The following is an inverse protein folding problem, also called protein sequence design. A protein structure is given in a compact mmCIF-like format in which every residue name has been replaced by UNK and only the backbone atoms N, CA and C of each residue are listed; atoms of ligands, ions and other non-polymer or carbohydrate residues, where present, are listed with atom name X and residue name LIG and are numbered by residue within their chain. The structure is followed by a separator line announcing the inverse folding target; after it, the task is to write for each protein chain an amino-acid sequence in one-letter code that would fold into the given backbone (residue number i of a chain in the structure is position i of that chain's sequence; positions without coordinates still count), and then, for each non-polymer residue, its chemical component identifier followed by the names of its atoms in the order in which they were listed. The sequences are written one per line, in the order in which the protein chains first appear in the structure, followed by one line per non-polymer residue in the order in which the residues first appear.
data_IF_272233021484
#
_entry.id   IF_272233021484
#
_cell.length_a   1.000
_cell.length_b   1.000
_cell.length_c   1.000
_cell.angle_alpha   90.00
_cell.angle_beta   90.00
_cell.angle_gamma   90.00
#
_symmetry.space_group_name_H-M   'P 1'
#
loop_
_entity.id
_entity.type
_entity.pdbx_description
1 polymer ?
#
# COMPACT_ATOMS: atom_id res chain seq x y z
N UNK A 1 18.44 1.76 1.03
CA UNK A 1 16.82 2.33 0.80
C UNK A 1 17.38 4.19 0.12
N UNK A 2 18.37 4.79 0.06
CA UNK A 2 18.89 5.79 -0.32
C UNK A 2 18.69 6.00 -1.98
N UNK A 3 19.22 4.69 -2.84
CA UNK A 3 18.93 4.73 -3.92
C UNK A 3 17.45 4.41 -4.36
N UNK A 4 16.50 4.15 -3.35
CA UNK A 4 14.98 4.18 -3.84
C UNK A 4 14.34 5.21 -3.94
N UNK A 5 15.42 6.28 -2.93
CA UNK A 5 14.58 7.74 -2.37
C UNK A 5 15.18 8.45 -3.59
N UNK A 6 16.07 8.53 -4.55
CA UNK A 6 16.93 8.91 -5.23
C UNK A 6 16.28 8.81 -6.65
N UNK A 7 15.71 7.53 -6.73
CA UNK A 7 14.88 6.93 -8.04
C UNK A 7 13.36 8.07 -8.26
N UNK A 8 12.37 8.17 -7.28
CA UNK A 8 11.83 8.29 -6.76
C UNK A 8 11.17 9.09 -5.33
N UNK A 9 11.99 10.66 -5.81
CA UNK A 9 11.70 11.66 -4.66
C UNK A 9 10.28 12.09 -4.35
N UNK A 10 10.14 12.30 -5.56
CA UNK A 10 8.63 13.00 -4.65
C UNK A 10 7.42 11.70 -4.72
N UNK A 11 7.91 10.66 -4.45
CA UNK A 11 7.16 9.25 -4.27
C UNK A 11 7.28 8.88 -2.39
N UNK A 12 8.31 9.78 -1.77
CA UNK A 12 8.68 9.64 -0.72
C UNK A 12 8.48 10.23 0.42
N UNK A 13 7.81 10.34 1.18
CA UNK A 13 6.91 11.48 2.38
C UNK A 13 7.59 10.80 4.00
N UNK A 14 7.88 11.67 4.45
CA UNK A 14 7.57 11.77 5.91
C UNK A 14 6.25 12.82 6.63
N UNK A 15 6.11 12.20 7.84
CA UNK A 15 5.43 13.00 8.62
C UNK A 15 6.43 13.56 9.80
N UNK A 16 6.75 14.56 10.56
CA UNK A 16 7.50 14.97 11.53
C UNK A 16 6.29 15.64 12.60
N UNK A 17 7.04 15.13 13.79
CA UNK A 17 6.29 16.33 14.78
C UNK A 17 6.79 17.73 14.91
N UNK A 18 6.07 18.77 15.08
CA UNK A 18 6.27 20.17 14.70
C UNK A 18 6.83 20.73 15.71
N UNK A 19 6.65 20.19 16.95
CA UNK A 19 7.76 21.05 18.59
C UNK A 19 8.99 20.13 18.42
N UNK A 20 8.87 18.99 17.97
CA UNK A 20 10.55 18.19 18.73
C UNK A 20 10.93 17.64 17.13
N UNK A 21 10.71 17.53 16.22
CA UNK A 21 11.13 17.77 14.63
C UNK A 21 11.22 15.86 14.27
N UNK A 22 10.68 15.60 15.70
CA UNK A 22 11.11 13.19 15.69
C UNK A 22 9.89 13.12 14.58
N UNK A 23 10.51 11.96 13.88
CA UNK A 23 9.64 11.45 12.88
C UNK A 23 8.62 10.36 13.30
N UNK A 24 7.62 10.25 13.00
CA UNK A 24 6.33 9.84 13.34
C UNK A 24 6.12 8.81 12.29
N UNK A 25 6.12 9.38 10.94
CA UNK A 25 5.97 8.22 10.31
C UNK A 25 6.69 8.50 9.14
N UNK A 26 6.77 7.52 7.87
CA UNK A 26 7.51 7.55 6.60
C UNK A 26 6.58 6.43 5.36
N UNK A 27 6.43 6.64 4.38
CA UNK A 27 5.59 6.27 3.22
C UNK A 27 6.44 6.41 1.83
N UNK A 28 7.09 5.34 1.35
CA UNK A 28 8.01 5.00 0.36
C UNK A 28 6.92 4.21 -0.81
N UNK A 29 6.87 4.89 -1.75
CA UNK A 29 6.24 4.48 -2.84
C UNK A 29 6.89 4.48 -4.38
N UNK A 30 6.33 3.51 -5.47
CA UNK A 30 7.08 3.43 -6.61
C UNK A 30 6.25 3.58 -7.81
N UNK A 31 6.40 3.68 -8.99
CA UNK A 31 5.27 3.22 -10.18
C UNK A 31 5.58 1.73 -10.17
N UNK A 32 4.65 1.06 -10.08
CA UNK A 32 4.19 -0.43 -11.25
C UNK A 32 3.21 -0.86 -11.72
N UNK A 33 3.71 -1.41 -13.20
CA UNK A 33 3.06 -1.71 -14.00
C UNK A 33 2.40 -3.02 -13.82
N UNK A 34 1.11 -3.34 -13.89
CA UNK A 34 0.11 -4.72 -13.25
C UNK A 34 1.08 -6.08 -14.25
N UNK A 35 1.42 -5.73 -15.16
CA UNK A 35 2.87 -6.77 -15.72
C UNK A 35 3.82 -7.41 -14.63
N UNK A 36 4.16 -5.75 -13.83
CA UNK A 36 5.77 -6.23 -13.04
C UNK A 36 4.93 -6.95 -11.88
N UNK A 37 3.83 -6.46 -11.63
CA UNK A 37 2.87 -7.10 -10.35
C UNK A 37 2.90 -8.42 -10.68
N UNK A 38 2.87 -9.14 -11.70
CA UNK A 38 2.29 -10.52 -12.09
C UNK A 38 3.93 -11.28 -12.05
N UNK A 39 4.72 -10.48 -12.52
CA UNK A 39 5.84 -11.49 -12.99
C UNK A 39 6.92 -11.27 -11.75
N UNK A 40 6.78 -10.57 -10.75
CA UNK A 40 7.65 -10.74 -9.64
C UNK A 40 7.32 -11.66 -8.55
N UNK A 41 8.11 -12.65 -7.94
CA UNK A 41 8.22 -13.57 -7.20
C UNK A 41 8.69 -13.00 -5.66
N UNK A 42 9.23 -12.60 -5.31
CA UNK A 42 9.35 -11.52 -4.25
C UNK A 42 8.86 -10.19 -3.92
N UNK A 43 8.84 -10.14 -2.70
CA UNK A 43 8.83 -8.65 -2.23
C UNK A 43 9.95 -7.51 -2.85
N UNK A 44 10.92 -8.01 -2.77
CA UNK A 44 12.65 -7.15 -2.80
C UNK A 44 12.63 -7.10 -4.50
N UNK A 45 11.94 -7.84 -5.13
CA UNK A 45 11.94 -7.83 -6.51
C UNK A 45 10.61 -6.49 -7.07
N UNK A 46 9.68 -6.47 -6.23
CA UNK A 46 8.61 -5.52 -5.88
C UNK A 46 9.72 -4.14 -5.81
N UNK A 47 10.44 -4.10 -4.75
CA UNK A 47 10.77 -2.92 -4.47
C UNK A 47 11.96 -2.66 -5.03
N UNK A 48 12.88 -3.03 -5.58
CA UNK A 48 13.70 -2.96 -6.54
C UNK A 48 13.41 -1.60 -7.46
N UNK A 49 14.64 -0.77 -7.61
CA UNK A 49 14.50 0.11 -8.74
C UNK A 49 14.86 -0.03 -10.03
N UNK A 50 14.03 -1.47 -10.63
CA UNK A 50 14.59 -1.47 -11.93
C UNK A 50 14.61 -0.49 -12.94
N UNK A 51 15.21 -0.12 -14.03
CA UNK A 51 15.35 0.21 -15.44
C UNK A 51 14.10 -0.01 -15.80
N UNK A 52 13.44 1.44 -15.80
CA UNK A 52 11.85 1.98 -16.77
C UNK A 52 12.09 1.94 -17.79
N UNK A 53 13.28 0.93 -18.50
CA UNK A 53 13.15 1.12 -19.89
C UNK A 53 11.87 0.25 -20.80
N UNK A 54 11.56 1.80 -21.27
CA UNK A 54 9.99 1.24 -22.10
C UNK A 54 8.56 0.70 -21.73
N UNK A 55 8.47 1.10 -20.36
CA UNK A 55 7.03 0.78 -20.09
C UNK A 55 6.15 1.62 -19.83
N UNK A 56 5.23 1.39 -20.14
CA UNK A 56 4.01 2.41 -20.80
C UNK A 56 3.35 3.14 -19.44
N UNK A 57 3.15 4.61 -19.00
CA UNK A 57 3.05 5.09 -18.17
C UNK A 57 1.83 4.40 -17.29
N UNK A 58 2.68 3.93 -15.94
CA UNK A 58 1.58 2.94 -15.28
C UNK A 58 0.72 4.39 -14.07
N UNK A 59 0.19 3.99 -14.09
CA UNK A 59 -1.35 4.83 -12.73
C UNK A 59 -1.44 3.94 -11.76
N UNK A 60 -0.61 3.25 -11.25
CA UNK A 60 -0.17 1.98 -10.36
C UNK A 60 1.22 2.11 -9.82
N UNK A 61 0.87 2.29 -8.23
CA UNK A 61 1.73 2.56 -7.25
C UNK A 61 2.09 1.31 -6.74
N UNK A 62 2.81 1.09 -6.15
CA UNK A 62 3.72 -0.20 -5.19
C UNK A 62 4.10 0.90 -4.02
N UNK A 63 3.59 0.52 -2.84
CA UNK A 63 4.30 0.83 -1.66
C UNK A 63 5.73 0.06 -1.09
N UNK A 64 6.41 0.49 -0.79
CA UNK A 64 7.54 -0.04 -0.70
C UNK A 64 7.73 -0.43 1.09
N UNK A 65 7.21 0.67 1.88
CA UNK A 65 7.17 0.63 2.79
C UNK A 65 6.51 1.79 3.49
N UNK A 66 5.66 1.53 4.63
CA UNK A 66 4.96 2.42 6.00
C UNK A 66 5.51 1.93 7.04
N UNK A 67 6.14 2.78 7.98
CA UNK A 67 6.88 2.81 9.20
C UNK A 67 6.09 4.26 9.99
N UNK A 68 5.23 3.87 10.93
CA UNK A 68 5.06 4.60 12.04
C UNK A 68 5.14 4.24 13.30
N UNK A 69 5.42 5.29 14.18
CA UNK A 69 4.90 5.74 15.54
C UNK A 69 4.18 6.11 16.25
N UNK A 70 3.29 6.85 15.51
CA UNK A 70 2.02 7.20 15.49
C UNK A 70 1.21 7.01 14.83
N UNK A 71 -0.54 7.04 14.93
CA UNK A 71 -1.59 7.32 13.85
C UNK A 71 -1.83 7.81 13.22
N UNK A 72 -1.49 9.24 13.97
CA UNK A 72 -2.01 10.59 13.65
C UNK A 72 -0.93 11.09 12.48
N UNK A 73 0.89 10.41 12.47
CA UNK A 73 1.45 10.65 11.26
C UNK A 73 1.09 9.74 9.96
N UNK A 74 0.66 8.98 10.58
CA UNK A 74 -0.10 7.94 9.00
C UNK A 74 -0.96 8.55 8.24
N UNK A 75 -1.84 9.54 9.07
CA UNK A 75 -3.03 10.23 8.59
C UNK A 75 -2.44 11.51 7.68
N UNK A 76 -1.48 12.54 8.61
CA UNK A 76 -1.00 12.81 7.47
C UNK A 76 0.11 12.58 6.52
N UNK A 77 0.47 11.67 6.59
CA UNK A 77 1.07 11.44 5.26
C UNK A 77 0.09 11.55 4.37
N UNK A 78 -1.39 10.40 4.37
CA UNK A 78 -1.85 10.20 3.80
C UNK A 78 -3.10 11.40 3.21
N UNK A 79 -3.35 12.50 4.04
CA UNK A 79 -4.11 13.65 3.97
C UNK A 79 -2.46 14.86 3.06
N UNK A 80 -1.68 14.39 3.45
CA UNK A 80 -0.65 15.03 2.05
C UNK A 80 -0.45 14.61 1.10
N UNK A 81 -0.87 13.52 0.80
CA UNK A 81 -0.54 11.90 -0.20
C UNK A 81 -1.36 12.63 -1.31
N UNK A 82 -3.01 12.58 -0.56
CA UNK A 82 -4.05 11.92 -1.64
C UNK A 82 -4.80 12.98 -2.65
N UNK A 83 -4.45 14.12 -2.40
CA UNK A 83 -4.63 15.84 -3.42
C UNK A 83 -3.66 15.40 -4.85
N UNK A 84 -2.66 15.45 -3.90
CA UNK A 84 -1.10 15.31 -5.15
C UNK A 84 -1.52 14.03 -5.97
N UNK A 85 -1.57 13.02 -5.26
CA UNK A 85 -2.20 11.56 -6.30
C UNK A 85 -2.83 11.29 -7.02
N UNK A 86 -4.16 12.15 -7.08
CA UNK A 86 -5.61 12.30 -7.56
C UNK A 86 -4.66 13.39 -8.75
N UNK A 87 -3.94 14.49 -8.48
CA UNK A 87 -3.55 15.83 -9.68
C UNK A 87 -2.54 14.88 -10.63
N UNK A 88 -1.48 13.88 -10.22
CA UNK A 88 -1.21 13.05 -10.36
C UNK A 88 -1.64 12.01 -11.81
N UNK A 89 -2.89 11.84 -11.03
CA UNK A 89 -3.80 10.70 -12.08
C UNK A 89 -3.35 9.41 -11.31
N UNK A 90 -2.65 8.94 -10.32
CA UNK A 90 -2.66 7.80 -9.84
C UNK A 90 -3.83 7.31 -9.02
N UNK A 91 -3.71 6.01 -9.45
CA UNK A 91 -5.70 4.95 -9.61
C UNK A 91 -5.74 4.28 -8.31
N UNK A 92 -4.39 3.75 -7.96
CA UNK A 92 -4.39 2.39 -6.72
C UNK A 92 -3.25 2.47 -6.76
N UNK A 93 -3.16 1.68 -5.15
CA UNK A 93 -1.96 1.67 -4.83
C UNK A 93 -1.84 -0.01 -4.40
N UNK A 94 -0.71 -0.65 -4.53
CA UNK A 94 -0.45 -2.21 -3.80
C UNK A 94 0.56 -2.12 -2.78
N UNK A 95 0.42 -2.49 -1.59
CA UNK A 95 1.57 -3.13 -0.90
C UNK A 95 1.59 -4.73 -0.63
N UNK A 96 2.78 -5.12 -0.71
CA UNK A 96 2.89 -6.56 -0.31
C UNK A 96 2.77 -6.65 1.57
N UNK A 97 2.12 -7.58 1.83
CA UNK A 97 2.12 -7.90 3.21
C UNK A 97 1.95 -9.54 3.89
N UNK A 98 3.19 -9.30 5.01
CA UNK A 98 3.02 -10.83 5.77
C UNK A 98 1.93 -11.27 5.68
N UNK A 99 1.53 -12.73 6.39
CA UNK A 99 0.21 -12.96 6.27
C UNK A 99 0.52 -13.60 8.35
N UNK A 100 0.72 -12.78 9.34
CA UNK A 100 1.80 -13.44 10.50
C UNK A 100 0.72 -14.76 11.38
N UNK A 101 -0.69 -14.65 11.10
CA UNK A 101 -1.68 -15.77 11.93
C UNK A 101 -1.23 -17.13 10.88
N UNK A 102 -0.86 -17.12 10.17
CA UNK A 102 -0.86 -18.35 8.88
C UNK A 102 -0.39 -19.59 9.70
N UNK A 103 1.17 -19.44 10.08
CA UNK A 103 1.59 -20.32 10.85
C UNK A 103 0.57 -21.21 12.24
N UNK A 104 0.27 -20.31 12.94
CA UNK A 104 -0.71 -20.88 13.50
C UNK A 104 -2.14 -21.62 13.29
N UNK A 105 -2.62 -20.75 11.86
CA UNK A 105 -3.55 -21.76 11.46
C UNK A 105 -3.02 -22.96 10.95
N UNK A 106 -2.35 -23.25 10.16
CA UNK A 106 -1.58 -24.27 9.64
C UNK A 106 -1.63 -25.55 10.89
N UNK A 107 -1.49 -25.26 12.17
CA UNK A 107 -1.52 -26.40 13.05
C UNK A 107 -2.48 -27.12 13.20
N UNK A 108 -3.90 -26.41 12.72
CA UNK A 108 -5.39 -26.79 13.10
C UNK A 108 -5.86 -27.70 11.82
N UNK A 109 -5.27 -27.00 10.86
CA UNK A 109 -5.42 -27.05 9.28
C UNK A 109 -4.19 -27.67 8.48
N UNK A 110 -4.11 -28.58 8.51
CA UNK A 110 -2.76 -29.07 8.14
C UNK A 110 -2.41 -29.14 6.63
N UNK A 111 -3.38 -29.94 6.10
CA UNK A 111 -3.97 -29.71 4.22
C UNK A 111 -4.31 -29.01 3.80
N UNK A 112 -4.99 -28.21 4.22
CA UNK A 112 -5.79 -27.36 3.72
C UNK A 112 -5.03 -25.87 3.33
N UNK A 113 -5.81 -25.69 1.80
CA UNK A 113 -4.59 -24.58 0.59
C UNK A 113 -4.40 -22.98 1.45
N UNK A 114 -3.75 -22.83 1.68
CA UNK A 114 -2.86 -21.39 1.99
C UNK A 114 -3.98 -20.14 2.33
N UNK A 115 -4.51 -20.23 0.59
CA UNK A 115 -5.51 -19.70 0.34
C UNK A 115 -7.18 -19.49 1.04
N UNK A 116 -7.12 -20.67 1.76
CA UNK A 116 -8.20 -20.65 2.59
C UNK A 116 -8.15 -19.39 3.72
N UNK A 117 -6.92 -19.34 4.52
CA UNK A 117 -6.72 -18.28 5.54
C UNK A 117 -6.66 -17.24 4.98
N UNK A 118 -5.80 -16.66 4.08
CA UNK A 118 -5.42 -15.26 3.66
C UNK A 118 -6.98 -14.90 2.99
N UNK A 119 -8.00 -15.68 2.52
CA UNK A 119 -9.47 -15.18 2.11
C UNK A 119 -10.51 -15.23 3.28
N UNK A 120 -9.87 -16.08 4.39
CA UNK A 120 -10.92 -16.12 5.22
C UNK A 120 -11.72 -14.54 6.02
N UNK A 121 -12.29 -14.78 6.15
CA UNK A 121 -13.19 -13.50 6.53
C UNK A 121 -13.46 -13.64 8.42
N UNK A 122 -13.54 -13.13 9.09
CA UNK A 122 -14.25 -13.07 10.38
C UNK A 122 -14.90 -11.80 10.69
N UNK A 123 -16.73 -11.78 10.77
CA UNK A 123 -17.05 -10.72 10.61
C UNK A 123 -16.83 -9.93 9.92
N UNK A 124 -16.94 -10.38 8.50
CA UNK A 124 -16.90 -9.22 7.22
C UNK A 124 -15.33 -8.86 7.12
N UNK A 125 -14.46 -8.84 7.83
CA UNK A 125 -13.14 -8.38 7.87
C UNK A 125 -12.10 -10.11 8.01
N UNK A 126 -10.35 -9.67 7.05
CA UNK A 126 -9.82 -10.87 7.07
C UNK A 126 -9.30 -11.27 8.31
N UNK A 127 -9.38 -12.66 8.50
CA UNK A 127 -8.93 -13.47 9.83
C UNK A 127 -7.61 -13.23 10.34
N UNK A 128 -6.34 -13.38 9.49
CA UNK A 128 -5.08 -12.19 9.49
C UNK A 128 -5.26 -10.99 10.12
N UNK A 129 -4.44 -10.76 10.95
CA UNK A 129 -3.98 -9.24 11.99
C UNK A 129 -4.01 -8.37 10.98
N UNK A 130 -2.65 -8.76 10.21
CA UNK A 130 -1.97 -8.01 9.25
C UNK A 130 -2.81 -7.34 8.28
N UNK A 131 -3.54 -8.55 7.46
CA UNK A 131 -4.27 -8.13 6.46
C UNK A 131 -5.82 -7.35 7.26
N UNK A 132 -6.06 -7.77 8.34
CA UNK A 132 -7.46 -6.95 8.97
C UNK A 132 -6.81 -5.44 9.23
N UNK A 133 -5.47 -5.35 9.34
CA UNK A 133 -5.18 -3.43 9.78
C UNK A 133 -5.37 -3.16 8.03
N UNK A 134 -4.77 -3.43 7.03
CA UNK A 134 -4.85 -3.07 5.55
C UNK A 134 -6.12 -2.89 5.37
N UNK A 135 -6.79 -3.38 6.16
CA UNK A 135 -8.07 -3.87 5.26
C UNK A 135 -9.06 -2.25 6.05
N UNK A 136 -9.03 -2.27 7.15
CA UNK A 136 -9.22 -0.45 7.82
C UNK A 136 -8.85 0.50 7.42
N UNK A 137 -7.62 0.49 6.75
CA UNK A 137 -7.26 1.45 6.18
C UNK A 137 -7.92 1.92 4.58
N UNK A 138 -8.73 0.83 4.13
CA UNK A 138 -8.47 0.75 2.64
C UNK A 138 -8.52 -0.01 1.77
N UNK A 139 -7.23 -1.01 2.06
CA UNK A 139 -6.65 -2.24 1.39
C UNK A 139 -7.95 -3.41 1.03
N UNK A 140 -8.93 -3.26 0.32
CA UNK A 140 -9.76 -3.81 0.47
C UNK A 140 -9.77 -4.73 -0.49
N UNK A 141 -8.99 -5.31 -1.35
CA UNK A 141 -8.47 -6.33 -2.31
C UNK A 141 -7.60 -7.10 -1.88
N UNK A 142 -7.28 -8.57 -1.69
CA UNK A 142 -6.34 -8.83 -2.24
C UNK A 142 -6.30 -9.40 -3.44
N UNK A 143 -4.81 -9.04 -4.41
CA UNK A 143 -4.98 -9.37 -5.65
C UNK A 143 -3.76 -10.77 -6.38
N UNK A 144 -3.17 -11.27 -4.74
CA UNK A 144 -2.37 -12.04 -5.38
C UNK A 144 -1.95 -12.86 -3.51
N UNK A 145 -1.58 -14.04 -3.64
CA UNK A 145 -1.03 -14.54 -2.31
C UNK A 145 0.18 -15.29 -3.08
N UNK A 146 0.88 -15.19 -2.73
CA UNK A 146 2.56 -15.62 -3.41
C UNK A 146 3.25 -16.59 -2.37
N UNK A 147 3.91 -17.83 -2.46
CA UNK A 147 4.64 -18.11 -2.04
C UNK A 147 6.07 -17.91 -2.14
N UNK A 148 6.96 -17.66 -0.64
CA UNK A 148 8.56 -17.57 -0.95
C UNK A 148 8.36 -15.89 -1.08
N UNK A 149 7.48 -14.96 -0.88
CA UNK A 149 7.14 -13.49 -1.28
C UNK A 149 7.67 -12.47 0.26
N UNK A 150 7.99 -13.29 1.38
CA UNK A 150 8.15 -12.60 2.10
C UNK A 150 8.54 -13.51 3.20
N UNK A 151 10.17 -13.50 3.38
CA UNK A 151 10.81 -14.25 4.10
C UNK A 151 10.61 -13.37 5.83
N UNK A 152 9.64 -14.31 6.13
CA UNK A 152 8.88 -14.22 7.48
C UNK A 152 7.78 -15.81 7.92
N UNK A 153 9.17 -16.03 8.95
CA UNK A 153 8.39 -17.42 9.75
C UNK A 153 6.86 -17.56 9.91
N UNK A 154 6.17 -16.47 10.57
CA UNK A 154 5.11 -16.89 11.00
C UNK A 154 4.23 -16.49 10.23
N UNK A 155 4.21 -16.27 8.72
CA UNK A 155 3.91 -16.05 7.42
C UNK A 155 3.95 -17.46 6.33
N UNK A 156 4.81 -18.53 7.10
CA UNK A 156 5.77 -19.60 6.39
C UNK A 156 6.12 -19.21 5.28
N UNK A 157 6.43 -18.11 4.95
CA UNK A 157 7.49 -17.34 4.06
C UNK A 157 6.32 -16.71 2.70
N UNK A 158 5.08 -16.90 3.04
CA UNK A 158 3.29 -16.34 2.06
C UNK A 158 3.92 -14.86 2.65
N UNK A 159 3.44 -14.42 1.07
CA UNK A 159 3.18 -13.03 1.21
C UNK A 159 1.50 -12.96 0.43
N UNK A 160 1.05 -11.63 0.62
CA UNK A 160 -0.11 -11.62 -0.33
C UNK A 160 0.24 -9.56 -0.49
N UNK A 161 0.13 -9.30 -1.73
CA UNK A 161 -0.48 -8.52 -2.40
C UNK A 161 -1.85 -7.90 -1.89
N UNK A 162 -1.84 -7.09 -1.31
CA UNK A 162 -3.20 -5.96 -1.24
C UNK A 162 -3.23 -4.52 -2.66
N UNK A 163 -4.22 -4.62 -2.60
CA UNK A 163 -4.52 -3.06 -3.37
C UNK A 163 -5.98 -2.36 -2.88
N UNK A 164 -5.36 -0.89 -2.38
CA UNK A 164 -5.98 -0.21 -2.03
C UNK A 164 -6.43 0.91 -2.98
N UNK A 165 -7.75 1.20 -3.29
CA UNK A 165 -8.29 2.20 -4.69
C UNK A 165 -8.08 3.91 -4.15
N UNK A 166 -7.28 4.89 -4.72
CA UNK A 166 -7.34 5.99 -4.57
C UNK A 166 -8.75 6.53 -4.86
N UNK A 167 -9.43 7.04 -3.54
CA UNK A 167 -10.69 7.54 -3.82
C UNK A 167 -11.20 8.40 -4.86
N UNK A 168 -12.13 8.29 -5.67
CA UNK A 168 -12.45 9.43 -6.77
C UNK A 168 -11.33 9.22 -7.77
N UNK A 169 -10.40 8.37 -8.15
CA UNK A 169 -9.25 8.27 -9.19
C UNK A 169 -10.05 8.00 -10.09
N UNK A 170 -11.23 7.55 -10.30
CA UNK A 170 -12.16 7.44 -11.77
C UNK A 170 -12.27 8.79 -12.33
N UNK A 171 -12.39 9.95 -11.66
CA UNK A 171 -12.46 11.41 -12.25
C UNK A 171 -10.95 11.85 -12.67
N UNK A 172 -9.86 11.07 -12.54
CA UNK A 172 -8.58 11.72 -12.89
C UNK A 172 -8.36 12.67 -14.10
N UNK A 173 -8.83 12.65 -14.97
CA UNK A 173 -8.85 13.60 -16.12
C UNK A 173 -9.20 15.01 -15.42
N UNK A 174 -10.60 15.19 -14.23
CA UNK A 174 -11.02 16.02 -14.22
C UNK A 174 -10.19 16.80 -13.47
N UNK A 175 -9.60 16.19 -12.35
CA UNK A 175 -8.73 16.62 -10.75
C UNK A 175 -7.45 17.37 -11.84
N UNK A 176 -7.08 16.94 -12.92
CA UNK A 176 -6.03 17.77 -13.52
C UNK A 176 -6.08 19.16 -13.50
N UNK A 177 -7.27 19.72 -13.89
CA UNK A 177 -7.43 21.06 -14.00
C UNK A 177 -8.02 21.90 -12.60
N UNK A 178 -7.93 20.93 -11.62
CA UNK A 178 -8.56 21.57 -10.63
C UNK A 178 -7.59 22.10 -9.85
N UNK A 179 -7.35 23.37 -9.18
CA UNK A 179 -6.06 23.58 -7.93
C UNK A 179 -6.27 22.93 -7.29
N UNK A 180 -5.23 22.51 -6.57
CA UNK A 180 -4.68 21.75 -5.15
C UNK A 180 -5.25 22.34 -3.79
N UNK A 181 -5.17 23.79 -3.89
CA UNK A 181 -5.82 24.09 -2.85
C UNK A 181 -7.61 23.70 -2.54
N UNK A 182 -8.26 23.95 -3.83
CA UNK A 182 -9.85 23.04 -3.40
C UNK A 182 -9.96 21.11 -3.50
N UNK A 183 -9.04 21.13 -3.57
CA UNK A 183 -8.79 19.34 -3.59
C UNK A 183 -8.16 19.10 -2.00
N UNK A 184 -7.39 19.61 -1.52
CA UNK A 184 -7.29 19.90 0.08
C UNK A 184 -8.05 20.48 0.73
N UNK A 185 -9.20 21.05 0.56
CA UNK A 185 -10.44 21.93 1.16
C UNK A 185 -11.76 20.72 1.13
N UNK A 186 -11.61 20.16 -0.17
CA UNK A 186 -12.36 18.94 -0.36
C UNK A 186 -12.64 17.65 0.36
N UNK A 187 -10.68 17.22 0.96
CA UNK A 187 -10.42 16.16 1.38
C UNK A 187 -10.89 16.80 3.15
N UNK A 188 -11.30 17.79 3.61
CA UNK A 188 -12.08 17.89 4.47
C UNK A 188 -12.91 17.77 5.01
N UNK A 189 -13.50 18.00 3.94
CA UNK A 189 -15.14 17.33 3.77
C UNK A 189 -15.55 16.07 3.44
N UNK A 190 -15.19 15.23 2.65
CA UNK A 190 -14.87 13.95 2.45
C UNK A 190 -14.34 13.25 3.61
N UNK A 191 -13.85 13.47 4.92
CA UNK A 191 -13.02 12.77 5.59
C UNK A 191 -14.39 12.58 6.81
N UNK A 192 -15.35 13.64 6.57
CA UNK A 192 -16.21 12.83 7.43
C UNK A 192 -17.56 11.53 6.81
N UNK A 193 -17.09 11.45 5.91
CA UNK A 193 -18.19 11.03 4.81
C UNK A 193 -17.47 9.06 4.95
N UNK A 194 -16.25 9.12 5.10
CA UNK A 194 -15.50 7.95 4.81
C UNK A 194 -14.63 7.55 5.98
#
# INVERSE_FOLDING_TARGET
MAQRIAAHPQLCMGAFCPRTGEALASLFLKPISAAQLQSVRTWADCAEVGSQDGAQPSRDLFGISLSSVSPQGVEAIFAFFWPRALKAGWRQIYLGSPVPGLARWRRSEIYAPVESYVYATRRGMPQDPQLRYYWQKGFKTIVACKPDYFPHAASLDYGVVVRGRIPLSSLAPLWRHVPLPWLRGMQRCMARVL
#
